data_IF_155836598274
#
_entry.id   IF_155836598274
#
_cell.length_a   1.000
_cell.length_b   1.000
_cell.length_c   1.000
_cell.angle_alpha   90.00
_cell.angle_beta   90.00
_cell.angle_gamma   90.00
#
_symmetry.space_group_name_H-M   'P 1'
#
loop_
_entity.id
_entity.type
_entity.pdbx_description
1 polymer ?
#
# COMPACT_ATOMS: atom_id res chain seq x y z
N UNK A 1 57.51 -42.18 15.72
CA UNK A 1 56.42 -41.21 16.51
C UNK A 1 56.11 -40.53 15.37
N UNK A 2 54.74 -40.56 14.57
CA UNK A 2 54.55 -40.10 13.58
C UNK A 2 52.96 -39.74 13.54
N UNK A 3 51.92 -39.63 14.12
CA UNK A 3 50.38 -39.79 13.88
C UNK A 3 49.84 -38.41 14.13
N UNK A 4 50.06 -37.94 12.42
CA UNK A 4 49.38 -36.55 12.10
C UNK A 4 47.99 -36.38 12.49
N UNK A 5 47.15 -35.83 13.37
CA UNK A 5 46.27 -35.28 13.95
C UNK A 5 45.37 -34.19 13.12
N UNK A 6 45.91 -33.90 12.35
CA UNK A 6 45.75 -32.86 11.30
C UNK A 6 44.85 -32.53 10.05
N UNK A 7 44.08 -33.65 9.90
CA UNK A 7 43.08 -34.40 8.49
C UNK A 7 41.70 -34.32 8.97
N UNK A 8 41.80 -34.00 10.15
CA UNK A 8 40.07 -34.18 10.90
C UNK A 8 39.71 -32.60 10.71
N UNK A 9 40.22 -31.57 11.48
CA UNK A 9 40.81 -30.65 11.52
C UNK A 9 40.27 -29.57 9.83
N UNK A 10 41.05 -29.84 8.88
CA UNK A 10 40.79 -29.23 7.60
C UNK A 10 39.58 -29.82 6.71
N UNK A 11 39.35 -30.72 7.64
CA UNK A 11 37.82 -31.26 6.64
C UNK A 11 36.62 -30.76 7.14
N UNK A 12 36.28 -30.32 8.78
CA UNK A 12 35.67 -29.59 9.17
C UNK A 12 35.46 -27.85 8.74
N UNK A 13 36.43 -27.78 8.43
CA UNK A 13 36.32 -26.46 8.14
C UNK A 13 35.90 -26.09 6.45
N UNK A 14 36.09 -26.92 5.66
CA UNK A 14 35.57 -27.19 4.28
C UNK A 14 34.09 -27.32 4.34
N UNK A 15 33.51 -27.98 5.22
CA UNK A 15 31.75 -28.41 5.32
C UNK A 15 31.06 -26.98 5.89
N UNK A 16 32.25 -26.49 6.89
CA UNK A 16 31.03 -25.27 7.65
C UNK A 16 30.97 -23.93 5.92
N UNK A 17 32.14 -24.03 5.62
CA UNK A 17 32.12 -22.58 4.43
C UNK A 17 30.85 -22.73 3.12
N UNK A 18 31.08 -24.11 3.42
CA UNK A 18 29.54 -24.35 1.66
C UNK A 18 27.99 -24.13 2.43
N UNK A 19 27.89 -23.46 3.83
CA UNK A 19 26.55 -23.84 4.52
C UNK A 19 25.67 -22.10 4.36
N UNK A 20 27.03 -20.89 4.15
CA UNK A 20 26.57 -20.17 4.58
C UNK A 20 26.36 -19.09 3.18
N UNK A 21 25.57 -19.42 2.36
CA UNK A 21 25.23 -18.61 1.01
C UNK A 21 24.09 -18.60 0.90
N UNK A 22 22.77 -19.04 1.53
CA UNK A 22 21.28 -19.10 0.88
C UNK A 22 20.63 -17.78 1.77
N UNK A 23 21.48 -17.04 2.57
CA UNK A 23 20.50 -15.99 3.33
C UNK A 23 20.33 -14.73 2.22
N UNK A 24 19.03 -14.70 1.69
CA UNK A 24 18.62 -13.54 0.90
C UNK A 24 17.85 -13.70 -0.13
N UNK A 25 16.89 -14.59 -0.45
CA UNK A 25 15.89 -14.08 -1.33
C UNK A 25 15.01 -14.04 -0.59
N UNK A 26 15.01 -12.29 -0.25
CA UNK A 26 13.85 -11.60 -0.27
C UNK A 26 12.96 -11.36 -0.66
N UNK A 27 11.37 -12.80 -0.98
CA UNK A 27 10.79 -12.52 -1.86
C UNK A 27 9.85 -11.25 -1.42
N UNK A 28 10.11 -10.45 -2.18
CA UNK A 28 9.93 -8.67 -2.36
C UNK A 28 8.21 -9.68 -3.15
N UNK A 29 6.91 -9.45 -2.50
CA UNK A 29 5.74 -9.46 -3.22
C UNK A 29 5.75 -8.34 -3.85
N UNK A 30 5.55 -8.07 -5.22
CA UNK A 30 5.97 -7.20 -6.07
C UNK A 30 5.26 -6.00 -5.71
N UNK A 31 5.75 -5.25 -5.19
CA UNK A 31 5.02 -3.80 -4.34
C UNK A 31 5.45 -2.63 -5.83
N UNK A 32 4.86 -2.15 -6.53
CA UNK A 32 5.46 -0.70 -7.19
C UNK A 32 5.86 -0.07 -6.39
N UNK A 33 6.94 0.41 -6.44
CA UNK A 33 7.47 1.44 -5.36
C UNK A 33 6.85 2.92 -5.37
N UNK A 34 7.09 3.27 -4.38
CA UNK A 34 6.08 4.75 -4.10
C UNK A 34 6.88 5.69 -5.40
N UNK A 35 5.99 6.55 -5.90
CA UNK A 35 6.83 7.35 -7.21
C UNK A 35 5.75 8.85 -7.22
N UNK A 36 6.63 9.42 -6.11
CA UNK A 36 5.56 10.80 -6.22
C UNK A 36 6.65 11.77 -5.83
N UNK A 37 6.71 13.73 -5.79
CA UNK A 37 7.24 14.26 -5.10
C UNK A 37 7.83 13.97 -3.72
N UNK A 38 9.47 14.38 -3.32
CA UNK A 38 9.40 14.03 -1.71
C UNK A 38 8.80 14.61 -0.99
N UNK A 39 8.17 15.94 -0.87
CA UNK A 39 7.13 16.79 0.16
C UNK A 39 5.99 15.66 0.48
N UNK A 40 5.25 14.48 -0.55
CA UNK A 40 4.58 13.95 -0.64
C UNK A 40 4.66 12.27 -0.32
N UNK A 41 5.94 12.21 -0.03
CA UNK A 41 6.53 10.54 0.00
C UNK A 41 5.41 10.29 1.87
N UNK A 42 5.59 11.08 2.42
CA UNK A 42 4.93 10.53 3.74
C UNK A 42 3.22 10.10 3.63
N UNK A 43 2.85 10.96 2.75
CA UNK A 43 1.54 10.82 2.38
C UNK A 43 1.50 9.47 1.70
N UNK A 44 1.61 8.93 0.58
CA UNK A 44 2.33 8.07 0.10
C UNK A 44 2.16 6.80 0.88
N UNK A 45 3.12 6.67 1.58
CA UNK A 45 3.57 5.78 2.81
C UNK A 45 2.64 5.65 3.84
N UNK A 46 2.02 6.33 4.26
CA UNK A 46 1.11 6.62 5.50
C UNK A 46 -0.15 5.98 4.54
N UNK A 47 -0.34 5.98 2.82
CA UNK A 47 -1.61 5.57 2.22
C UNK A 47 -1.08 3.66 1.99
N UNK A 48 0.37 3.69 1.93
CA UNK A 48 0.53 1.84 2.13
C UNK A 48 0.42 1.39 3.33
N UNK A 49 0.55 2.25 4.22
CA UNK A 49 0.78 1.60 5.75
C UNK A 49 -0.75 1.19 5.95
N UNK A 50 -1.66 1.97 5.52
CA UNK A 50 -2.89 2.03 6.32
C UNK A 50 -4.46 1.98 5.42
N UNK A 51 -3.83 2.07 3.92
CA UNK A 51 -5.01 1.44 2.92
C UNK A 51 -4.72 0.44 2.24
N UNK A 52 -3.47 -0.17 1.81
CA UNK A 52 -3.18 -0.92 0.91
C UNK A 52 -3.76 -2.41 0.61
N UNK A 53 -4.14 -2.55 1.95
CA UNK A 53 -4.32 -4.01 1.98
C UNK A 53 -6.25 -4.03 1.55
N UNK A 54 -6.52 -2.81 1.26
CA UNK A 54 -8.08 -2.69 0.84
C UNK A 54 -8.35 -1.85 -0.69
N UNK A 55 -7.61 -0.71 -0.91
CA UNK A 55 -7.20 -0.41 -1.95
C UNK A 55 -6.10 -0.16 -3.34
N UNK A 56 -6.51 0.16 -4.21
CA UNK A 56 -5.16 0.43 -5.59
C UNK A 56 -4.84 1.75 -5.65
N UNK A 57 -3.82 1.88 -5.71
CA UNK A 57 -3.54 3.46 -6.03
C UNK A 57 -1.61 3.42 -6.69
N UNK A 58 -1.47 3.48 -7.79
CA UNK A 58 -0.28 3.13 -8.40
C UNK A 58 0.69 4.12 -8.00
N UNK A 59 0.32 5.37 -7.68
CA UNK A 59 1.49 6.11 -6.78
C UNK A 59 2.01 6.10 -5.60
N UNK A 60 1.05 5.21 -4.54
CA UNK A 60 1.61 4.44 -3.47
C UNK A 60 2.08 2.86 -3.71
N UNK A 61 2.34 2.45 -5.04
CA UNK A 61 2.78 1.23 -4.60
C UNK A 61 1.57 0.12 -4.34
N UNK A 62 0.51 0.63 -4.09
CA UNK A 62 -0.65 -0.42 -3.48
C UNK A 62 -1.30 -1.37 -5.06
N UNK A 63 -1.59 -2.46 -4.36
CA UNK A 63 -2.74 -3.04 -5.31
C UNK A 63 -3.85 -4.16 -4.77
N UNK A 64 -4.15 -3.36 -3.34
CA UNK A 64 -5.25 -4.20 -2.51
C UNK A 64 -6.45 -4.02 -3.45
N UNK A 65 -7.02 -3.73 -4.34
CA UNK A 65 -8.19 -4.06 -5.26
C UNK A 65 -7.93 -4.92 -6.04
N UNK A 66 -9.43 -5.53 -6.13
CA UNK A 66 -10.33 -6.25 -7.59
C UNK A 66 -10.27 -5.64 -8.51
N UNK A 67 -10.34 -5.87 -9.60
CA UNK A 67 -10.30 -4.91 -11.26
C UNK A 67 -11.68 -6.09 -11.30
N UNK A 68 -11.43 -7.34 -11.39
CA UNK A 68 -12.67 -8.30 -11.49
C UNK A 68 -14.01 -8.16 -10.88
N UNK A 69 -14.98 -7.52 -11.51
CA UNK A 69 -16.02 -7.78 -10.57
C UNK A 69 -16.57 -9.11 -10.08
N UNK A 70 -16.90 -10.55 -10.57
CA UNK A 70 -16.76 -11.63 -10.15
C UNK A 70 -16.09 -11.95 -8.90
N UNK A 71 -14.86 -12.06 -8.72
CA UNK A 71 -13.94 -12.08 -7.81
C UNK A 71 -13.89 -10.77 -6.59
N UNK A 72 -14.75 -10.07 -6.70
CA UNK A 72 -14.90 -8.68 -5.94
C UNK A 72 -15.24 -8.97 -4.33
N UNK A 73 -14.66 -9.11 -2.97
CA UNK A 73 -14.80 -9.67 -2.14
C UNK A 73 -14.94 -8.74 -1.33
N UNK A 74 -15.95 -8.58 -0.13
CA UNK A 74 -16.14 -7.81 0.61
C UNK A 74 -15.41 -6.69 1.09
N UNK A 75 -14.09 -6.99 1.67
CA UNK A 75 -12.93 -6.39 2.23
C UNK A 75 -12.55 -5.41 0.81
N UNK A 76 -12.65 -5.62 -0.34
CA UNK A 76 -11.74 -5.07 -1.54
C UNK A 76 -12.34 -3.19 -1.92
N UNK A 77 -11.71 -2.30 -1.42
CA UNK A 77 -11.86 -0.55 -1.22
C UNK A 77 -12.04 -0.50 -2.59
N UNK A 78 -12.04 0.27 -3.28
CA UNK A 78 -12.11 1.34 -4.58
C UNK A 78 -10.96 1.36 -4.92
N UNK A 79 -10.94 1.45 -6.23
CA UNK A 79 -9.34 1.13 -7.19
C UNK A 79 -9.27 2.83 -7.33
N UNK A 80 -8.37 3.57 -6.78
CA UNK A 80 -7.96 4.75 -7.09
C UNK A 80 -7.62 5.35 -8.35
N UNK A 81 -7.17 4.72 -9.04
CA UNK A 81 -6.47 4.65 -10.43
C UNK A 81 -7.43 4.52 -11.71
N UNK A 82 -8.56 3.99 -10.85
CA UNK A 82 -9.91 3.45 -12.23
C UNK A 82 -11.05 4.74 -11.65
N UNK A 83 -11.08 5.45 -10.75
CA UNK A 83 -12.40 5.89 -9.98
C UNK A 83 -11.22 7.41 -9.10
N UNK A 84 -12.02 8.74 -9.58
CA UNK A 84 -11.64 9.75 -8.79
C UNK A 84 -12.02 9.51 -7.50
N UNK A 85 -12.17 10.46 -6.17
CA UNK A 85 -12.09 11.05 -4.76
C UNK A 85 -11.58 12.18 -4.75
N UNK A 86 -13.05 13.62 -4.33
CA UNK A 86 -12.48 14.25 -3.97
C UNK A 86 -11.67 14.46 -2.68
N UNK A 87 -10.97 15.52 -2.01
CA UNK A 87 -10.87 15.71 -0.87
C UNK A 87 -11.81 15.41 0.15
N UNK A 88 -12.71 16.37 -0.18
CA UNK A 88 -13.60 16.28 0.95
C UNK A 88 -14.69 14.51 1.20
N UNK A 89 -14.67 13.90 -0.34
CA UNK A 89 -14.86 12.93 -0.08
C UNK A 89 -13.91 11.57 0.91
N UNK A 90 -12.84 11.91 0.22
CA UNK A 90 -11.85 10.99 1.15
C UNK A 90 -11.85 10.90 2.66
N UNK A 91 -11.97 12.61 2.96
CA UNK A 91 -11.80 13.26 4.13
C UNK A 91 -13.08 12.58 5.12
N UNK A 92 -14.02 12.64 4.29
CA UNK A 92 -15.55 12.05 4.93
C UNK A 92 -15.59 10.12 5.04
N UNK A 93 -15.05 9.74 4.28
CA UNK A 93 -14.91 7.94 4.13
C UNK A 93 -13.56 7.83 5.40
N UNK A 94 -12.17 8.79 5.53
CA UNK A 94 -11.71 8.17 6.24
C UNK A 94 -12.20 8.49 8.11
N UNK A 95 -13.05 9.50 8.12
CA UNK A 95 -13.81 9.93 9.57
C UNK A 95 -14.59 8.36 9.64
N UNK A 96 -15.42 8.69 9.13
CA UNK A 96 -16.69 7.28 8.79
C UNK A 96 -16.83 6.06 8.42
N UNK A 97 -15.58 5.56 7.97
CA UNK A 97 -15.47 4.24 7.28
C UNK A 97 -15.88 3.68 5.84
N UNK A 98 -15.86 4.90 5.49
CA UNK A 98 -15.79 4.66 4.02
C UNK A 98 -17.57 5.42 3.55
N UNK A 99 -18.39 4.67 2.23
CA UNK A 99 -19.75 5.82 2.11
C UNK A 99 -20.90 4.69 2.35
N UNK A 100 -20.22 3.34 2.22
CA UNK A 100 -21.48 2.08 2.02
C UNK A 100 -20.89 1.14 3.38
N UNK A 101 -21.09 -0.17 2.60
CA UNK A 101 -21.27 -1.40 3.63
C UNK A 101 -20.18 -2.23 3.74
N UNK A 102 -18.67 -1.63 2.98
CA UNK A 102 -18.00 -2.27 3.14
C UNK A 102 -17.00 -2.29 4.35
N UNK A 103 -15.79 -3.11 5.26
CA UNK A 103 -15.24 -3.03 6.23
C UNK A 103 -14.05 -2.23 6.55
N UNK A 104 -14.77 -0.96 6.01
CA UNK A 104 -13.32 -0.11 6.05
C UNK A 104 -13.49 0.64 7.69
N UNK A 105 -12.46 0.79 8.19
CA UNK A 105 -12.68 1.20 10.06
C UNK A 105 -12.92 2.48 9.95
N UNK A 106 -13.54 3.00 10.58
CA UNK A 106 -13.50 4.37 11.09
C UNK A 106 -12.19 4.99 11.44
N UNK A 107 -11.92 6.86 11.44
CA UNK A 107 -10.53 7.29 11.70
C UNK A 107 -9.63 6.61 11.72
N UNK A 108 -9.55 5.99 10.84
CA UNK A 108 -8.19 4.76 10.34
C UNK A 108 -6.62 5.76 10.88
N UNK A 109 -6.86 6.72 10.29
CA UNK A 109 -5.97 8.00 10.65
C UNK A 109 -6.68 9.41 10.82
N UNK A 110 -6.30 10.13 11.69
CA UNK A 110 -6.60 11.30 12.15
C UNK A 110 -6.32 12.40 12.07
N UNK A 111 -6.63 13.44 12.60
CA UNK A 111 -6.12 14.82 12.57
C UNK A 111 -5.13 15.44 11.06
N UNK A 112 -4.16 15.80 11.45
CA UNK A 112 -2.95 16.07 10.19
C UNK A 112 -3.07 15.31 8.85
N UNK A 113 -3.11 13.46 9.30
CA UNK A 113 -2.51 12.97 8.65
C UNK A 113 -3.62 12.66 8.01
N UNK A 114 -5.17 12.98 8.34
CA UNK A 114 -6.18 12.88 7.66
C UNK A 114 -6.07 13.32 6.56
N UNK A 115 -6.09 14.64 7.07
CA UNK A 115 -5.63 15.72 5.79
C UNK A 115 -5.09 15.35 4.62
N UNK A 116 -3.33 15.26 5.13
CA UNK A 116 -3.00 14.64 4.06
C UNK A 116 -2.98 13.22 3.52
N UNK A 117 -3.64 12.70 4.32
CA UNK A 117 -4.19 11.25 2.84
C UNK A 117 -4.96 11.89 2.33
N UNK A 118 -6.00 12.95 2.53
CA UNK A 118 -7.47 13.16 1.84
C UNK A 118 -7.24 14.00 0.60
N UNK A 119 -6.26 15.16 0.40
CA UNK A 119 -4.88 15.77 -0.34
C UNK A 119 -4.28 15.12 -1.39
N UNK A 120 -3.75 14.15 -0.68
CA UNK A 120 -3.14 13.14 -1.42
C UNK A 120 -4.00 12.36 -2.88
N UNK A 121 -5.27 11.65 -1.94
CA UNK A 121 -5.96 11.12 -2.68
C UNK A 121 -6.63 11.40 -3.80
N UNK A 122 -7.19 12.80 -3.73
CA UNK A 122 -7.59 13.95 -4.54
C UNK A 122 -6.77 14.61 -5.51
N UNK A 123 -5.39 14.15 -5.22
CA UNK A 123 -4.26 14.78 -6.41
C UNK A 123 -3.80 13.42 -7.36
N UNK A 124 -3.80 12.35 -6.41
CA UNK A 124 -3.57 11.16 -7.44
C UNK A 124 -4.29 9.96 -7.97
N UNK A 125 -5.59 10.00 -7.58
CA UNK A 125 -6.51 9.14 -7.92
C UNK A 125 -7.16 9.88 -9.41
N UNK A 126 -7.87 9.02 -9.96
CA UNK A 126 -7.40 8.87 -11.76
C UNK A 126 -8.46 10.49 -11.59
N UNK A 127 -8.10 11.64 -12.53
CA UNK A 127 -8.65 12.28 -12.93
C UNK A 127 -10.44 12.66 -13.54
N UNK A 128 -10.88 13.37 -12.89
CA UNK A 128 -12.67 13.48 -13.42
C UNK A 128 -12.60 14.21 -15.12
N UNK A 129 -13.42 13.86 -15.71
CA UNK A 129 -13.34 13.99 -17.01
C UNK A 129 -14.58 15.16 -17.19
N UNK A 130 -13.83 16.22 -17.38
CA UNK A 130 -14.75 17.22 -17.57
C UNK A 130 -16.12 17.18 -18.30
N UNK A 131 -17.48 17.02 -17.66
CA UNK A 131 -18.81 16.75 -17.96
C UNK A 131 -19.20 15.44 -17.81
N UNK A 132 -18.35 14.51 -17.08
CA UNK A 132 -19.04 13.66 -16.62
C UNK A 132 -20.19 13.55 -15.17
N UNK A 133 -20.93 12.46 -15.35
CA UNK A 133 -22.39 12.73 -13.79
C UNK A 133 -21.51 12.38 -12.67
N UNK A 134 -20.26 12.54 -12.00
CA UNK A 134 -19.51 12.04 -11.20
C UNK A 134 -19.18 13.10 -10.77
N UNK A 135 -18.75 14.35 -11.41
CA UNK A 135 -18.44 15.81 -10.97
C UNK A 135 -18.13 16.87 -10.12
N UNK A 136 -19.74 16.10 -9.12
CA UNK A 136 -19.32 16.69 -7.75
C UNK A 136 -20.37 15.77 -6.74
N UNK A 137 -19.46 14.77 -6.43
CA UNK A 137 -19.83 13.95 -5.18
C UNK A 137 -19.53 15.34 -4.31
N UNK A 138 -20.58 16.09 -3.85
CA UNK A 138 -20.68 16.43 -2.92
C UNK A 138 -20.60 16.13 -1.70
N UNK A 139 -19.67 15.79 -1.15
CA UNK A 139 -19.43 14.39 0.14
C UNK A 139 -19.45 15.73 0.95
N UNK A 140 -20.57 15.82 2.19
CA UNK A 140 -20.67 16.36 2.91
C UNK A 140 -19.35 17.06 3.90
N UNK A 141 -19.23 18.26 4.21
CA UNK A 141 -17.93 18.60 4.52
C UNK A 141 -17.59 17.52 6.07
N UNK A 142 -16.48 17.02 6.47
CA UNK A 142 -16.02 16.52 7.08
C UNK A 142 -15.78 17.42 8.57
N UNK A 143 -16.82 17.44 9.10
CA UNK A 143 -17.09 18.10 10.65
C UNK A 143 -15.43 17.96 11.20
#
# INVERSE_FOLDING_TARGET
>A
MLSHPMTRFRRALLIATLFAATAGAVSACGEEGISVASNEQRAAELFTERCSGCHTLSQAGTQGSTTNIRTREYKDGPNFNQRHVSRNCALYAIRNGGFSSGPMPQNIVTGEEAELLADFLAKYSKPEVVGGSQAAQDCPPAG
#
